data_IF_161880551810
#
_entry.id   IF_161880551810
#
_cell.length_a   1.000
_cell.length_b   1.000
_cell.length_c   1.000
_cell.angle_alpha   90.00
_cell.angle_beta   90.00
_cell.angle_gamma   90.00
#
_symmetry.space_group_name_H-M   'P 1'
#
loop_
_entity.id
_entity.type
_entity.pdbx_description
1 polymer ?
#
# COMPACT_ATOMS: atom_id res chain seq x y z
N UNK A 1 -36.94 -7.21 27.72
CA UNK A 1 -35.98 -6.31 27.20
C UNK A 1 -34.99 -6.40 27.90
N UNK A 2 -34.19 -7.64 27.16
CA UNK A 2 -32.15 -7.52 27.76
C UNK A 2 -31.85 -6.06 26.98
N UNK A 3 -31.31 -5.57 27.30
CA UNK A 3 -30.64 -4.88 26.92
C UNK A 3 -29.53 -5.74 26.59
N UNK A 4 -28.87 -5.46 24.96
CA UNK A 4 -27.60 -6.32 24.43
C UNK A 4 -26.66 -5.45 24.86
N UNK A 5 -25.98 -5.95 25.54
CA UNK A 5 -25.02 -5.73 26.42
C UNK A 5 -23.55 -5.72 25.06
N UNK A 6 -23.86 -4.46 24.52
CA UNK A 6 -22.66 -4.43 23.41
C UNK A 6 -21.23 -3.68 23.66
N UNK A 7 -20.98 -4.00 24.75
CA UNK A 7 -19.66 -3.80 25.37
C UNK A 7 -18.58 -5.20 24.67
N UNK A 8 -18.50 -4.52 23.43
CA UNK A 8 -17.22 -5.30 22.83
C UNK A 8 -16.15 -5.41 24.30
N UNK A 9 -15.50 -6.32 24.30
CA UNK A 9 -14.59 -6.74 25.31
C UNK A 9 -13.35 -6.37 25.13
N UNK A 10 -12.93 -5.01 24.77
CA UNK A 10 -11.52 -4.32 24.41
C UNK A 10 -10.16 -4.64 25.04
N UNK A 11 -10.39 -5.95 25.86
CA UNK A 11 -9.97 -6.17 26.78
C UNK A 11 -8.14 -6.38 26.03
N UNK A 12 -7.64 -7.11 25.23
CA UNK A 12 -6.73 -6.53 24.51
C UNK A 12 -7.13 -6.25 22.80
N UNK A 13 -5.76 -5.32 22.43
CA UNK A 13 -5.48 -5.39 20.93
C UNK A 13 -5.61 -6.76 20.25
N UNK A 14 -6.02 -7.45 19.21
CA UNK A 14 -5.79 -8.56 18.26
C UNK A 14 -4.51 -8.64 18.40
N UNK A 15 -3.42 -9.86 18.69
CA UNK A 15 -2.06 -9.66 18.07
C UNK A 15 -2.00 -9.90 16.81
N UNK A 16 -2.78 -9.92 16.33
CA UNK A 16 -2.19 -10.39 14.44
C UNK A 16 -2.70 -8.76 13.87
N UNK A 17 -3.12 -7.61 14.50
CA UNK A 17 -2.99 -6.82 13.82
C UNK A 17 -2.03 -5.61 14.53
N UNK A 18 -2.05 -6.19 15.61
CA UNK A 18 -0.88 -5.11 16.39
C UNK A 18 0.48 -5.69 15.89
N UNK A 19 0.85 -6.73 15.27
CA UNK A 19 2.07 -7.31 14.65
C UNK A 19 1.71 -6.37 13.30
N UNK A 20 1.14 -6.38 13.10
CA UNK A 20 0.65 -5.70 11.50
C UNK A 20 1.04 -4.33 10.94
N UNK A 21 0.67 -3.52 12.79
CA UNK A 21 0.65 -2.08 12.22
C UNK A 21 2.21 -1.56 12.97
N UNK A 22 3.03 -2.97 13.71
CA UNK A 22 3.79 -2.71 14.29
C UNK A 22 4.82 -2.55 12.56
N UNK A 23 4.33 -3.06 11.93
CA UNK A 23 5.39 -3.90 10.68
C UNK A 23 4.90 -2.73 9.67
N UNK A 24 4.08 -1.70 9.73
CA UNK A 24 3.64 -0.74 8.60
C UNK A 24 4.82 0.45 9.57
N UNK A 25 4.73 0.67 11.01
CA UNK A 25 5.16 1.72 11.63
C UNK A 25 6.77 1.70 11.26
N UNK A 26 7.15 0.57 11.07
CA UNK A 26 8.80 -0.02 10.60
C UNK A 26 9.01 0.28 9.40
N UNK A 27 8.11 -0.04 8.77
CA UNK A 27 8.32 0.05 7.13
C UNK A 27 8.25 1.86 6.91
N UNK A 28 7.24 2.35 7.66
CA UNK A 28 7.16 4.12 6.90
C UNK A 28 8.56 5.08 7.79
N UNK A 29 8.82 4.16 8.78
CA UNK A 29 10.33 5.07 9.86
C UNK A 29 11.22 5.25 8.87
N UNK A 30 11.81 6.67 9.13
CA UNK A 30 12.60 7.42 8.21
C UNK A 30 12.44 7.65 6.10
N UNK A 31 11.34 7.51 6.22
CA UNK A 31 10.43 8.03 4.91
C UNK A 31 10.19 9.37 4.73
N UNK A 32 10.11 9.79 3.77
CA UNK A 32 9.99 11.30 3.65
C UNK A 32 8.22 11.10 3.04
N UNK A 33 7.59 12.67 3.42
CA UNK A 33 6.29 12.52 2.85
C UNK A 33 6.07 12.16 1.80
N UNK A 34 6.73 12.69 0.66
CA UNK A 34 7.20 12.31 -0.68
C UNK A 34 7.11 11.23 -1.01
N UNK A 35 8.13 10.07 -0.48
CA UNK A 35 8.34 8.65 -0.61
C UNK A 35 6.93 7.83 -0.41
N UNK A 36 6.18 8.38 0.78
CA UNK A 36 5.50 7.49 1.26
C UNK A 36 4.22 7.73 0.33
N UNK A 37 4.24 9.08 -0.31
CA UNK A 37 3.41 9.60 -0.78
C UNK A 37 3.19 8.53 -2.56
N UNK A 38 4.10 8.72 -3.09
CA UNK A 38 4.80 7.64 -3.96
C UNK A 38 4.58 6.17 -3.87
N UNK A 39 5.10 5.67 -2.58
CA UNK A 39 4.37 4.54 -2.08
C UNK A 39 3.05 3.96 -1.73
N UNK A 40 2.39 5.11 -1.25
CA UNK A 40 1.03 4.27 -1.45
C UNK A 40 -0.29 4.64 -2.82
N UNK A 41 0.60 5.85 -3.43
CA UNK A 41 -0.08 5.66 -4.41
C UNK A 41 0.16 4.57 -5.66
N UNK A 42 1.44 4.27 -5.54
CA UNK A 42 1.31 3.33 -6.56
C UNK A 42 0.99 1.52 -5.60
N UNK A 43 0.93 1.23 -4.92
CA UNK A 43 0.36 0.24 -4.18
C UNK A 43 -0.99 0.57 -4.87
N UNK A 44 -1.75 1.52 -4.66
CA UNK A 44 -3.43 1.84 -4.84
C UNK A 44 -3.24 1.05 -6.19
N UNK A 45 -2.71 1.92 -7.13
CA UNK A 45 -2.98 1.78 -8.74
C UNK A 45 -2.37 0.36 -9.25
N UNK A 46 -1.19 -0.14 -8.13
CA UNK A 46 -1.49 -1.67 -8.49
C UNK A 46 -2.10 -2.68 -8.31
N UNK A 47 -2.79 -2.50 -7.22
CA UNK A 47 -4.25 -3.00 -6.74
C UNK A 47 -4.93 -2.64 -7.82
N UNK A 48 -5.33 -1.96 -8.03
CA UNK A 48 -6.78 -1.62 -9.05
C UNK A 48 -6.28 -2.49 -10.41
N UNK A 49 -5.01 -2.57 -10.48
CA UNK A 49 -4.66 -2.90 -12.15
C UNK A 49 -4.83 -4.69 -11.61
N UNK A 50 -4.70 -5.20 -10.91
CA UNK A 50 -4.52 -6.40 -10.77
C UNK A 50 -6.04 -7.26 -10.48
N UNK A 51 -6.94 -6.37 -9.80
CA UNK A 51 -8.22 -6.62 -9.51
C UNK A 51 -9.08 -6.21 -10.98
N UNK A 52 -8.54 -6.07 -12.05
CA UNK A 52 -8.76 -5.26 -13.51
C UNK A 52 -8.37 -6.32 -14.42
N UNK A 53 -6.89 -6.95 -14.03
CA UNK A 53 -6.88 -7.71 -15.32
C UNK A 53 -5.74 -8.69 -14.42
N UNK A 54 -5.42 -9.37 -13.40
CA UNK A 54 -4.72 -10.65 -12.98
C UNK A 54 -3.48 -9.82 -13.16
N UNK A 55 -2.91 -8.63 -13.47
CA UNK A 55 -1.60 -8.35 -13.74
C UNK A 55 -0.90 -6.56 -13.56
N UNK A 56 0.13 -6.08 -12.60
CA UNK A 56 -0.09 -5.00 -13.07
C UNK A 56 1.62 -4.51 -13.37
N UNK A 57 1.60 -3.52 -13.89
CA UNK A 57 2.83 -2.69 -14.80
C UNK A 57 3.09 -1.38 -14.28
N UNK A 58 4.72 -0.92 -14.61
CA UNK A 58 5.25 0.11 -13.87
C UNK A 58 4.68 1.09 -14.69
N UNK A 59 4.49 0.90 -15.80
CA UNK A 59 3.79 1.81 -16.70
C UNK A 59 2.46 2.36 -16.79
N UNK A 60 1.46 1.45 -16.52
CA UNK A 60 0.28 1.60 -15.82
C UNK A 60 0.30 2.39 -14.75
N UNK A 61 0.81 2.20 -13.51
CA UNK A 61 1.36 2.71 -12.33
C UNK A 61 1.53 4.36 -12.72
N UNK A 62 2.67 5.00 -13.23
CA UNK A 62 2.95 5.75 -14.07
C UNK A 62 2.41 6.67 -14.87
N UNK A 63 1.78 6.00 -15.89
CA UNK A 63 0.67 6.61 -16.70
C UNK A 63 -0.54 7.39 -15.86
N UNK A 64 -0.96 6.47 -15.13
CA UNK A 64 -2.27 7.13 -14.11
C UNK A 64 -1.54 8.25 -12.73
N UNK A 65 -0.52 7.61 -12.31
CA UNK A 65 0.36 9.12 -11.85
C UNK A 65 0.60 10.16 -12.25
N UNK A 66 0.37 10.19 -13.54
CA UNK A 66 0.86 11.41 -14.48
C UNK A 66 -0.67 11.82 -14.85
N UNK A 67 -1.41 11.26 -14.89
CA UNK A 67 -2.50 11.75 -15.70
C UNK A 67 -3.50 12.25 -13.93
N UNK A 68 -2.92 12.17 -12.74
CA UNK A 68 -4.17 12.03 -11.71
C UNK A 68 -3.12 12.82 -10.63
N UNK A 69 -2.13 13.00 -11.15
CA UNK A 69 -0.97 14.45 -10.40
C UNK A 69 0.37 14.70 -11.08
N UNK A 70 0.27 15.28 -12.18
CA UNK A 70 1.07 15.43 -13.11
C UNK A 70 1.96 16.09 -12.44
N UNK A 71 1.81 17.23 -11.47
CA UNK A 71 2.87 18.25 -10.72
C UNK A 71 3.52 17.48 -9.61
N UNK A 72 3.40 16.28 -9.02
CA UNK A 72 4.25 15.25 -8.31
C UNK A 72 5.28 14.95 -9.08
N UNK A 73 5.71 14.32 -10.35
CA UNK A 73 7.04 15.00 -11.17
C UNK A 73 7.41 13.79 -10.87
N UNK A 74 6.75 12.59 -10.62
CA UNK A 74 7.45 11.36 -10.46
C UNK A 74 8.07 10.18 -11.95
N UNK A 75 9.29 10.21 -11.86
CA UNK A 75 9.62 9.23 -13.19
C UNK A 75 9.06 7.79 -13.01
N UNK A 76 9.06 7.01 -14.06
CA UNK A 76 8.93 5.01 -14.29
C UNK A 76 9.65 4.71 -13.68
N UNK A 77 11.36 5.04 -13.06
CA UNK A 77 12.31 4.88 -12.26
C UNK A 77 12.09 4.82 -11.05
N UNK A 78 11.37 5.50 -10.76
CA UNK A 78 10.69 5.99 -9.25
C UNK A 78 9.69 5.22 -9.18
N UNK A 79 8.33 4.67 -10.19
CA UNK A 79 7.59 3.63 -10.01
C UNK A 79 8.15 2.34 -9.31
N UNK A 80 9.05 2.08 -10.27
CA UNK A 80 10.07 0.50 -10.53
C UNK A 80 10.36 0.50 -9.14
N UNK A 81 11.09 1.36 -8.71
CA UNK A 81 11.67 1.17 -7.34
C UNK A 81 10.78 1.22 -6.25
N UNK A 82 9.63 1.69 -6.30
CA UNK A 82 8.33 1.14 -4.95
C UNK A 82 7.92 0.46 -5.46
N UNK A 83 7.64 -0.39 -6.35
CA UNK A 83 6.74 -1.40 -6.57
C UNK A 83 8.17 -2.83 -6.14
N UNK A 84 9.53 -2.45 -6.25
CA UNK A 84 10.56 -3.23 -5.61
C UNK A 84 10.12 -3.15 -4.08
N UNK A 85 10.05 -2.04 -3.46
CA UNK A 85 10.45 -1.54 -2.22
C UNK A 85 8.51 -2.37 -1.63
N UNK A 86 7.43 -2.22 -2.12
CA UNK A 86 6.69 -2.85 -1.81
C UNK A 86 6.42 -4.29 -2.20
N UNK A 87 7.38 -4.82 -2.98
CA UNK A 87 7.22 -6.56 -3.17
C UNK A 87 8.31 -7.23 -2.06
N UNK A 88 9.10 -6.42 -1.81
CA UNK A 88 10.16 -6.80 -0.33
C UNK A 88 9.53 -6.59 0.30
N UNK A 89 8.78 -6.12 1.28
CA UNK A 89 7.99 -5.74 2.09
C UNK A 89 6.71 -6.40 2.02
N UNK A 90 6.50 -7.06 1.40
CA UNK A 90 4.81 -7.91 0.89
C UNK A 90 3.62 -6.92 0.80
N UNK A 91 3.73 -5.79 0.78
CA UNK A 91 2.89 -5.20 0.36
C UNK A 91 1.73 -5.33 -0.89
N UNK A 92 2.61 -6.07 -2.10
CA UNK A 92 2.37 -6.43 -3.16
C UNK A 92 2.67 -7.66 -3.51
N UNK A 93 1.88 -8.63 -4.14
CA UNK A 93 2.39 -9.66 -4.46
C UNK A 93 3.38 -10.08 -5.50
N UNK A 94 3.75 -11.42 -5.96
CA UNK A 94 4.77 -11.74 -6.64
C UNK A 94 4.21 -11.71 -8.00
N UNK A 95 3.71 -11.53 -8.77
CA UNK A 95 3.12 -12.13 -10.39
C UNK A 95 3.98 -12.49 -10.72
N UNK A 96 3.63 -14.38 -10.34
CA UNK A 96 4.02 -15.48 -11.22
C UNK A 96 4.25 -15.83 -12.48
N UNK A 97 5.46 -15.42 -13.52
CA UNK A 97 5.13 -15.54 -14.61
C UNK A 97 5.17 -16.75 -15.31
#
# INVERSE_FOLDING_TARGET
MSYVDNSADFTSFPSDLDETLDNIVTFTTGKGPRDLELLASVHFLAQRQQDLSDEYTAEYCHEKLTELKPDAGFKIGDVEKAIETLKDNKFLESIEE
#
